data_IF_623892869094
#
_entry.id   IF_623892869094
#
_cell.length_a   1.000
_cell.length_b   1.000
_cell.length_c   1.000
_cell.angle_alpha   90.00
_cell.angle_beta   90.00
_cell.angle_gamma   90.00
#
_symmetry.space_group_name_H-M   'P 1'
#
loop_
_entity.id
_entity.type
_entity.pdbx_description
1 polymer ?
#
# COMPACT_ATOMS: atom_id res chain seq x y z
N UNK A 1 6.54 -16.69 10.85
CA UNK A 1 6.58 -17.56 11.11
C UNK A 1 5.96 -19.08 10.97
N UNK A 2 5.70 -19.70 9.78
CA UNK A 2 4.85 -21.05 9.79
C UNK A 2 5.27 -22.08 10.60
N UNK A 3 4.31 -22.64 12.15
CA UNK A 3 4.32 -23.71 12.57
C UNK A 3 3.43 -24.54 12.16
N UNK A 4 4.46 -25.78 11.23
CA UNK A 4 3.94 -27.06 11.12
C UNK A 4 4.06 -28.05 11.64
N UNK A 5 3.34 -29.18 11.26
CA UNK A 5 3.64 -30.72 11.58
C UNK A 5 5.00 -31.14 10.89
N UNK A 6 5.40 -30.76 10.03
CA UNK A 6 7.15 -30.61 9.26
C UNK A 6 8.18 -30.28 9.79
N UNK A 7 7.60 -29.24 11.29
CA UNK A 7 8.64 -28.00 11.44
C UNK A 7 8.24 -26.73 11.37
N UNK A 8 9.11 -25.87 11.30
CA UNK A 8 9.40 -24.82 11.79
C UNK A 8 9.61 -23.98 10.66
N UNK A 9 8.98 -22.87 9.68
CA UNK A 9 9.11 -22.35 8.47
C UNK A 9 9.19 -20.98 9.09
N UNK A 10 10.77 -20.24 8.82
CA UNK A 10 11.08 -18.63 9.14
C UNK A 10 10.89 -18.11 7.57
N UNK A 11 10.31 -16.94 7.77
CA UNK A 11 9.69 -16.05 6.34
C UNK A 11 10.07 -14.74 6.94
N UNK A 12 11.38 -14.30 6.65
CA UNK A 12 12.27 -13.22 7.35
C UNK A 12 11.29 -11.74 5.78
N UNK A 13 10.69 -10.77 6.34
CA UNK A 13 10.18 -9.76 5.71
C UNK A 13 10.70 -8.44 5.97
N UNK A 14 11.29 -7.84 4.59
CA UNK A 14 11.66 -6.44 5.01
C UNK A 14 10.78 -5.45 3.85
N UNK A 15 10.41 -4.74 4.36
CA UNK A 15 9.22 -3.24 3.96
C UNK A 15 10.04 -1.91 4.05
N UNK A 16 9.72 -1.46 3.04
CA UNK A 16 10.02 0.33 3.33
C UNK A 16 8.55 1.06 3.27
N UNK A 17 8.49 1.62 4.06
CA UNK A 17 7.15 2.03 4.15
C UNK A 17 7.21 3.67 3.24
N UNK A 18 6.03 4.17 2.58
CA UNK A 18 6.13 5.44 2.31
C UNK A 18 4.89 6.39 2.74
N UNK A 19 4.81 7.66 3.09
CA UNK A 19 3.54 8.10 3.58
C UNK A 19 3.06 8.03 2.13
N UNK A 20 2.07 8.67 2.15
CA UNK A 20 0.68 8.21 0.96
C UNK A 20 1.14 9.79 0.19
N UNK A 21 1.19 11.22 0.85
CA UNK A 21 2.20 11.75 -0.26
C UNK A 21 3.25 11.85 -0.80
N UNK A 22 4.27 11.23 -0.12
CA UNK A 22 5.50 11.02 -0.37
C UNK A 22 5.17 9.42 -1.90
N UNK A 23 4.28 8.71 -1.67
CA UNK A 23 4.05 7.43 -2.54
C UNK A 23 3.16 8.92 -3.58
N UNK A 24 2.72 9.73 -3.48
CA UNK A 24 2.07 10.61 -4.59
C UNK A 24 2.78 11.26 -5.11
N UNK A 25 4.12 11.78 -4.35
CA UNK A 25 5.41 12.43 -4.95
C UNK A 25 5.79 11.50 -6.28
N UNK A 26 6.43 10.50 -5.73
CA UNK A 26 6.83 9.29 -6.81
C UNK A 26 6.38 9.18 -7.72
N UNK A 27 4.59 8.79 -7.71
CA UNK A 27 3.95 8.97 -8.49
C UNK A 27 4.05 10.03 -9.53
N UNK A 28 3.93 11.35 -9.05
CA UNK A 28 4.37 12.36 -9.76
C UNK A 28 5.44 12.30 -10.83
N UNK A 29 6.77 12.24 -10.17
CA UNK A 29 8.44 12.13 -10.65
C UNK A 29 8.43 10.61 -11.75
N UNK A 30 7.25 9.84 -11.62
CA UNK A 30 7.20 9.00 -12.60
C UNK A 30 6.10 9.27 -13.73
N UNK A 31 5.49 10.14 -13.57
CA UNK A 31 4.59 10.60 -14.81
C UNK A 31 3.19 9.98 -14.60
N UNK A 32 2.93 9.41 -13.23
CA UNK A 32 1.24 9.27 -13.05
C UNK A 32 0.62 10.36 -12.08
N UNK A 33 -0.53 10.39 -12.46
CA UNK A 33 -1.30 11.47 -11.66
C UNK A 33 -2.64 10.57 -10.62
N UNK A 34 -2.47 10.72 -9.18
CA UNK A 34 -3.47 10.33 -8.34
C UNK A 34 -4.99 10.32 -8.92
N UNK A 35 -5.22 9.17 -9.10
CA UNK A 35 -6.92 9.79 -9.65
C UNK A 35 -8.00 9.61 -8.30
N UNK A 36 -7.51 8.65 -7.32
CA UNK A 36 -8.19 8.25 -6.40
C UNK A 36 -7.74 7.66 -4.86
N UNK A 37 -8.04 7.61 -4.27
CA UNK A 37 -8.02 6.74 -2.42
C UNK A 37 -8.60 6.48 -1.77
N UNK A 38 -8.40 5.15 -1.36
CA UNK A 38 -9.45 4.38 -0.52
C UNK A 38 -9.01 3.84 0.47
N UNK A 39 -10.19 3.18 1.77
CA UNK A 39 -9.53 2.70 2.23
C UNK A 39 -9.01 1.13 2.19
N UNK A 40 -9.60 0.92 1.33
CA UNK A 40 -9.96 -0.55 1.17
C UNK A 40 -10.34 -0.94 -0.36
N UNK A 41 -10.85 -2.25 -0.99
CA UNK A 41 -10.85 -2.66 -2.19
C UNK A 41 -12.61 -1.97 -2.81
N UNK A 42 -13.44 -2.16 -1.99
CA UNK A 42 -14.83 -1.92 -2.10
C UNK A 42 -14.97 -0.11 -1.97
N UNK A 43 -14.13 0.66 -2.07
CA UNK A 43 -13.97 1.98 -2.49
C UNK A 43 -14.85 2.82 -1.32
N UNK A 44 -14.08 2.61 0.09
CA UNK A 44 -14.38 3.03 1.19
C UNK A 44 -13.89 4.30 1.54
N UNK A 45 -14.42 5.35 2.01
CA UNK A 45 -13.63 6.55 2.57
C UNK A 45 -12.12 6.35 3.32
N UNK A 46 -11.00 6.97 2.26
CA UNK A 46 -9.88 7.00 3.18
C UNK A 46 -9.95 7.93 4.37
N UNK A 47 -9.14 8.05 5.45
CA UNK A 47 -9.01 9.34 6.82
C UNK A 47 -8.19 9.04 7.06
N UNK A 48 -7.38 9.51 8.49
CA UNK A 48 -6.38 8.67 9.05
C UNK A 48 -6.47 8.32 9.99
N UNK A 49 -7.65 7.37 9.89
CA UNK A 49 -8.08 6.30 10.92
C UNK A 49 -7.73 4.91 10.08
N UNK A 50 -7.83 4.97 8.88
CA UNK A 50 -7.72 3.81 7.73
C UNK A 50 -6.36 2.82 7.85
N UNK A 51 -6.65 1.22 8.15
CA UNK A 51 -5.68 0.69 8.75
C UNK A 51 -4.24 0.82 6.98
N UNK A 52 -4.97 0.88 5.71
CA UNK A 52 -4.11 1.15 5.02
C UNK A 52 -5.19 1.94 3.61
N UNK A 53 -4.40 1.73 2.75
CA UNK A 53 -5.21 2.19 1.21
C UNK A 53 -4.81 1.77 0.19
N UNK A 54 -6.07 2.06 -0.93
CA UNK A 54 -5.51 1.49 -1.88
C UNK A 54 -5.88 2.66 -3.01
N UNK A 55 -4.77 3.25 -3.53
CA UNK A 55 -4.40 4.32 -4.59
C UNK A 55 -4.38 3.90 -5.77
N UNK A 56 -5.49 4.67 -6.74
CA UNK A 56 -5.35 4.64 -8.18
C UNK A 56 -4.81 5.73 -8.72
N UNK A 57 -3.75 5.35 -9.62
CA UNK A 57 -2.74 6.04 -10.23
C UNK A 57 -3.22 6.21 -12.03
N UNK A 58 -3.42 7.21 -12.75
CA UNK A 58 -3.73 7.46 -13.88
C UNK A 58 -2.09 7.50 -14.69
N UNK A 59 -1.73 7.83 -16.24
CA UNK A 59 -1.01 8.09 -16.92
C UNK A 59 -1.43 9.84 -17.16
N UNK A 60 -0.49 10.57 -16.38
CA UNK A 60 -0.61 11.88 -17.31
C UNK A 60 -0.26 12.18 -18.30
#
# INVERSE_FOLDING_TARGET
>A
VLIGREGITLLPVQMRYAWPSELDLMGQMAGLRLEGRYAGWQLEAFSSASAGHVSVYVRG
#
